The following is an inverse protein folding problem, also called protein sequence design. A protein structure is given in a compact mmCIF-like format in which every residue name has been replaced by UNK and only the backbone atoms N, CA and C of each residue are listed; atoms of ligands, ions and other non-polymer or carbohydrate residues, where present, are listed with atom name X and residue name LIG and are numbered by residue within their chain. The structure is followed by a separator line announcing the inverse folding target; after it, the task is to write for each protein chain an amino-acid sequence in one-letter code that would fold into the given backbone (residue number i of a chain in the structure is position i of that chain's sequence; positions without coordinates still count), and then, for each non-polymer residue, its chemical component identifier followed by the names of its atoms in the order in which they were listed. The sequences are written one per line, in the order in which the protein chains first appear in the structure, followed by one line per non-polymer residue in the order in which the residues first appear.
data_IF_074870516121
#
_entry.id   IF_074870516121
#
_cell.length_a   1.000
_cell.length_b   1.000
_cell.length_c   1.000
_cell.angle_alpha   90.00
_cell.angle_beta   90.00
_cell.angle_gamma   90.00
#
_symmetry.space_group_name_H-M   'P 1'
#
loop_
_entity.id
_entity.type
_entity.pdbx_description
1 polymer ?
#
# COMPACT_ATOMS: atom_id res chain seq x y z
N UNK A 1 -16.07 40.10 54.27
CA UNK A 1 -15.44 38.37 54.45
C UNK A 1 -15.57 38.24 52.93
N UNK A 2 -14.88 37.87 52.09
CA UNK A 2 -14.75 36.74 51.65
C UNK A 2 -14.79 35.05 51.75
N UNK A 3 -15.62 33.88 51.11
CA UNK A 3 -15.17 33.88 49.45
C UNK A 3 -16.33 33.28 48.74
N UNK A 4 -16.37 33.36 47.28
CA UNK A 4 -14.92 33.03 46.67
C UNK A 4 -14.46 31.96 46.03
N UNK A 5 -15.60 31.13 45.88
CA UNK A 5 -14.83 29.65 45.11
C UNK A 5 -16.04 28.87 44.39
N UNK A 6 -16.29 28.97 43.31
CA UNK A 6 -17.40 28.81 42.79
C UNK A 6 -17.49 28.98 41.15
N UNK A 7 -16.19 28.17 40.49
CA UNK A 7 -16.15 28.30 39.03
C UNK A 7 -14.72 28.45 38.68
N UNK A 8 -14.29 26.68 39.00
CA UNK A 8 -12.73 25.95 38.98
C UNK A 8 -13.37 24.81 38.58
N UNK A 9 -13.93 24.31 37.57
CA UNK A 9 -14.01 22.65 37.11
C UNK A 9 -14.60 22.47 35.70
N UNK A 10 -14.54 23.04 34.83
CA UNK A 10 -14.60 23.21 33.88
C UNK A 10 -13.89 23.79 32.57
N UNK A 11 -12.63 23.52 32.52
CA UNK A 11 -11.19 23.56 32.12
C UNK A 11 -9.83 22.52 31.64
N UNK A 12 -10.19 21.72 31.41
CA UNK A 12 -8.94 20.75 31.24
C UNK A 12 -9.38 19.61 30.71
N UNK A 13 -10.57 19.68 29.67
CA UNK A 13 -10.44 18.74 28.86
C UNK A 13 -10.47 19.32 27.27
N UNK A 14 -10.31 20.15 27.21
CA UNK A 14 -9.07 20.37 26.03
C UNK A 14 -8.05 21.28 25.47
N UNK A 15 -7.23 20.48 24.19
CA UNK A 15 -5.82 20.20 23.97
C UNK A 15 -4.86 19.43 24.57
N UNK A 16 -6.18 17.83 24.79
CA UNK A 16 -4.84 16.67 24.17
C UNK A 16 -5.15 16.91 22.29
N UNK A 17 -4.88 17.91 21.45
CA UNK A 17 -4.69 17.92 20.26
C UNK A 17 -3.30 17.26 19.83
N UNK A 18 -3.52 15.98 19.46
CA UNK A 18 -3.08 15.14 19.10
C UNK A 18 -2.00 16.10 17.54
N UNK A 19 -1.03 16.22 17.71
CA UNK A 19 -0.43 16.72 17.47
C UNK A 19 -0.24 16.29 15.81
N UNK A 20 -0.85 17.09 14.77
CA UNK A 20 -1.18 16.63 13.32
C UNK A 20 0.21 15.72 13.51
N UNK A 21 0.46 14.60 12.85
CA UNK A 21 1.75 13.43 12.41
C UNK A 21 2.55 14.73 11.57
N UNK A 22 3.81 15.19 11.20
CA UNK A 22 4.35 16.13 10.64
C UNK A 22 4.15 15.88 8.91
N UNK A 23 3.15 16.94 8.29
CA UNK A 23 2.90 16.46 6.96
C UNK A 23 4.05 16.29 6.03
N UNK A 24 4.43 15.31 5.49
CA UNK A 24 5.40 14.90 5.14
C UNK A 24 5.05 15.56 3.84
N UNK A 25 5.74 16.42 3.30
CA UNK A 25 5.96 17.15 1.95
C UNK A 25 6.71 16.45 1.09
N UNK A 26 6.56 16.92 -0.62
CA UNK A 26 7.32 16.90 -1.27
C UNK A 26 8.28 15.16 -1.62
N UNK A 27 7.41 14.03 -1.23
CA UNK A 27 8.42 12.60 -0.59
C UNK A 27 8.68 12.49 -2.32
N UNK A 28 10.04 11.97 -2.92
CA UNK A 28 10.80 11.53 -3.56
C UNK A 28 10.17 10.44 -3.41
N UNK A 29 9.85 9.51 -5.01
CA UNK A 29 9.15 8.11 -5.29
C UNK A 29 9.51 7.23 -6.38
N UNK A 30 10.23 6.46 -6.42
CA UNK A 30 10.30 5.86 -7.34
C UNK A 30 9.49 4.13 -7.53
N UNK A 31 8.62 4.34 -8.84
CA UNK A 31 8.00 3.91 -8.89
C UNK A 31 8.45 2.47 -10.12
N UNK A 32 8.35 1.02 -9.80
CA UNK A 32 8.44 -0.04 -10.87
C UNK A 32 7.63 -0.78 -11.26
N UNK A 33 7.08 -0.84 -13.03
CA UNK A 33 6.38 -1.17 -13.78
C UNK A 33 7.24 -2.21 -14.79
N UNK A 34 6.61 -3.20 -14.39
CA UNK A 34 7.04 -4.89 -15.10
C UNK A 34 6.28 -5.12 -15.90
N UNK A 35 6.61 -6.00 -17.25
CA UNK A 35 5.84 -6.23 -18.12
C UNK A 35 4.56 -5.71 -18.96
N UNK A 36 4.59 -4.17 -19.30
CA UNK A 36 3.96 -3.41 -19.81
C UNK A 36 4.13 -3.66 -21.05
N UNK A 37 3.19 -3.96 -21.67
CA UNK A 37 2.75 -3.87 -22.82
C UNK A 37 1.74 -2.87 -23.91
N UNK A 38 3.31 -2.82 -25.19
CA UNK A 38 2.69 -1.10 -25.57
C UNK A 38 2.39 -2.04 -27.43
N UNK A 39 0.89 -2.45 -27.88
CA UNK A 39 0.74 -2.97 -29.09
C UNK A 39 0.32 -2.17 -30.50
N UNK A 40 0.81 -2.15 -31.12
CA UNK A 40 1.12 -1.09 -32.18
C UNK A 40 -1.05 -1.19 -32.97
N UNK A 41 -1.63 -0.12 -32.66
CA UNK A 41 -2.92 0.06 -33.13
C UNK A 41 -3.95 -0.59 -32.04
N UNK A 42 -3.54 -1.10 -31.26
CA UNK A 42 -4.12 -1.95 -29.62
C UNK A 42 -3.88 -1.57 -28.37
N UNK A 43 -3.53 -2.65 -27.09
CA UNK A 43 -3.33 -2.22 -25.79
C UNK A 43 -2.11 -1.28 -25.92
N UNK A 44 -2.27 0.15 -25.03
CA UNK A 44 -1.28 0.77 -24.85
C UNK A 44 -1.38 0.82 -23.30
N UNK A 45 -0.68 0.01 -22.66
CA UNK A 45 -0.85 -0.08 -20.92
C UNK A 45 -0.13 0.82 -20.46
N UNK A 46 1.29 1.12 -20.96
CA UNK A 46 1.87 2.72 -20.68
C UNK A 46 1.13 3.49 -20.78
N UNK A 47 0.34 4.02 -21.34
CA UNK A 47 -0.34 5.42 -21.62
C UNK A 47 -1.11 5.58 -20.55
N UNK A 48 -1.91 3.96 -20.23
CA UNK A 48 -3.02 4.23 -18.93
C UNK A 48 -2.35 3.95 -17.62
N UNK A 49 -1.07 3.91 -17.34
CA UNK A 49 -0.21 4.05 -16.06
C UNK A 49 -0.16 5.73 -16.17
N UNK A 50 0.76 6.26 -17.31
CA UNK A 50 0.71 7.34 -17.37
C UNK A 50 -0.16 8.81 -17.13
N UNK A 51 -1.50 8.40 -17.36
CA UNK A 51 -2.77 9.03 -17.06
C UNK A 51 -3.30 9.19 -15.87
N UNK A 52 -3.30 7.93 -15.51
CA UNK A 52 -2.96 7.83 -13.27
C UNK A 52 -2.43 8.63 -12.95
N UNK A 53 -0.87 8.46 -13.27
CA UNK A 53 0.07 9.24 -12.66
C UNK A 53 0.27 10.64 -12.71
N UNK A 54 -0.08 11.19 -14.11
CA UNK A 54 -0.56 12.58 -14.27
C UNK A 54 -2.25 13.37 -13.60
N UNK A 55 -3.35 12.38 -13.48
CA UNK A 55 -4.10 12.87 -13.12
C UNK A 55 -3.71 13.38 -11.44
N UNK A 56 -2.94 12.45 -10.80
CA UNK A 56 -2.48 12.88 -9.56
C UNK A 56 -1.83 13.70 -9.39
N UNK A 57 -0.60 13.64 -10.53
CA UNK A 57 0.60 14.62 -9.66
C UNK A 57 0.39 15.88 -10.58
N UNK A 58 -0.70 16.33 -11.38
CA UNK A 58 -0.72 17.36 -12.11
C UNK A 58 0.33 17.90 -13.31
N UNK A 59 1.07 17.21 -13.58
CA UNK A 59 2.26 17.16 -14.61
C UNK A 59 2.42 16.18 -14.79
N UNK A 60 2.66 16.14 -16.41
CA UNK A 60 3.82 14.98 -17.90
C UNK A 60 4.46 14.01 -16.53
N UNK A 61 4.36 12.46 -16.69
CA UNK A 61 5.50 11.93 -16.26
C UNK A 61 6.08 10.95 -17.31
N UNK A 62 7.18 11.42 -17.37
CA UNK A 62 7.82 10.26 -18.01
C UNK A 62 8.54 9.33 -17.40
N UNK A 63 9.03 7.88 -18.17
CA UNK A 63 9.19 6.91 -17.43
C UNK A 63 10.33 6.25 -18.01
N UNK A 64 11.70 6.00 -17.42
CA UNK A 64 12.75 5.19 -18.27
C UNK A 64 12.62 3.76 -18.33
N UNK A 65 12.79 3.30 -19.89
CA UNK A 65 12.80 2.21 -19.88
C UNK A 65 14.06 1.29 -19.22
N UNK A 66 13.77 0.35 -18.68
CA UNK A 66 15.16 -0.15 -18.24
C UNK A 66 15.04 -1.55 -18.66
N UNK A 67 14.02 -2.25 -19.27
CA UNK A 67 14.21 -3.45 -19.98
C UNK A 67 13.02 -3.18 -20.80
N UNK A 68 13.69 -3.59 -22.46
CA UNK A 68 12.63 -3.89 -23.34
C UNK A 68 12.59 -5.67 -23.67
N UNK A 69 11.43 -5.79 -24.52
CA UNK A 69 11.41 -7.28 -25.09
C UNK A 69 9.92 -7.10 -26.14
N UNK A 70 10.62 -7.07 -27.65
CA UNK A 70 9.79 -7.11 -28.79
C UNK A 70 8.83 -8.53 -28.77
N UNK A 71 7.87 -7.68 -29.06
CA UNK A 71 6.62 -8.81 -29.55
C UNK A 71 6.17 -8.58 -30.61
N UNK A 72 6.07 -9.79 -31.55
CA UNK A 72 5.45 -9.75 -33.55
C UNK A 72 4.59 -8.29 -33.59
N UNK A 73 3.59 -7.69 -32.64
CA UNK A 73 2.97 -6.34 -33.26
C UNK A 73 3.64 -5.13 -32.08
N UNK A 74 4.29 -5.33 -31.29
CA UNK A 74 5.00 -4.27 -30.54
C UNK A 74 5.96 -4.43 -29.24
N UNK A 75 6.04 -3.95 -28.17
CA UNK A 75 6.78 -4.04 -27.25
C UNK A 75 6.30 -4.34 -25.70
N UNK A 76 6.72 -5.37 -25.20
CA UNK A 76 6.63 -5.62 -23.87
C UNK A 76 7.99 -4.63 -22.67
N UNK A 77 7.77 -3.85 -21.75
CA UNK A 77 8.65 -2.90 -21.14
C UNK A 77 8.86 -2.69 -19.57
N UNK A 78 9.85 -2.48 -18.89
CA UNK A 78 9.88 -2.41 -17.62
C UNK A 78 10.09 -1.15 -17.46
N UNK A 79 9.28 -0.31 -17.02
CA UNK A 79 9.74 1.37 -16.50
C UNK A 79 9.74 1.63 -14.94
N UNK A 80 10.79 2.52 -14.73
CA UNK A 80 10.96 3.01 -13.79
C UNK A 80 10.85 4.73 -13.85
N UNK A 81 10.00 4.94 -12.96
CA UNK A 81 9.38 5.97 -12.73
C UNK A 81 9.42 6.57 -11.36
N UNK A 82 10.57 8.00 -11.78
CA UNK A 82 11.15 9.01 -10.65
C UNK A 82 10.05 9.87 -10.43
N UNK A 83 8.49 10.16 -9.34
CA UNK A 83 8.38 11.37 -8.88
C UNK A 83 8.88 11.87 -7.72
N UNK A 84 8.00 13.26 -7.84
CA UNK A 84 8.20 13.85 -6.37
C UNK A 84 6.19 13.55 -5.80
N UNK A 85 5.74 13.52 -5.22
CA UNK A 85 4.52 13.33 -4.83
C UNK A 85 4.50 14.78 -3.55
N UNK A 86 3.21 15.14 -3.68
CA UNK A 86 2.83 16.16 -2.93
C UNK A 86 2.86 15.81 -1.82
N UNK A 87 2.84 14.64 -1.15
CA UNK A 87 2.24 14.28 0.34
C UNK A 87 2.44 12.26 0.20
N UNK A 88 2.34 11.58 1.11
CA UNK A 88 2.04 10.14 1.25
C UNK A 88 0.58 9.76 0.69
N UNK A 89 -0.40 11.01 1.05
CA UNK A 89 -1.83 10.43 1.03
C UNK A 89 -2.06 10.40 -0.99
N UNK A 90 -1.20 11.39 -1.44
CA UNK A 90 -1.23 11.15 -2.80
C UNK A 90 -0.50 9.77 -3.05
N UNK A 91 0.60 9.48 -2.31
CA UNK A 91 1.32 8.11 -2.71
C UNK A 91 0.41 6.86 -3.08
N UNK A 92 -0.84 6.71 -1.83
CA UNK A 92 -1.00 5.62 -1.68
C UNK A 92 -2.19 5.62 -2.69
N UNK A 93 -2.56 7.13 -2.96
CA UNK A 93 -3.90 7.14 -4.17
C UNK A 93 -2.95 6.90 -5.31
N UNK A 94 -2.20 6.79 -5.63
CA UNK A 94 -1.65 6.60 -6.77
C UNK A 94 -1.50 4.96 -6.98
N UNK A 95 -1.31 4.44 -5.97
CA UNK A 95 -1.12 2.71 -5.91
C UNK A 95 -2.53 2.24 -5.96
N UNK A 96 -3.31 2.91 -5.04
CA UNK A 96 -4.96 2.50 -5.03
C UNK A 96 -5.44 2.39 -6.73
N UNK A 97 -4.80 3.30 -7.52
CA UNK A 97 -5.83 3.63 -8.92
C UNK A 97 -4.58 2.52 -9.84
N UNK A 98 -3.44 2.12 -9.59
CA UNK A 98 -2.57 1.73 -10.67
C UNK A 98 -3.16 0.05 -9.87
N UNK A 99 -3.75 -0.38 -8.67
CA UNK A 99 -4.69 -1.59 -8.44
C UNK A 99 -5.42 -1.68 -9.21
N UNK A 100 -6.32 -0.72 -9.18
CA UNK A 100 -7.71 -0.68 -9.88
C UNK A 100 -7.49 -0.76 -11.59
N UNK A 101 -6.09 -0.35 -12.39
CA UNK A 101 -6.26 -0.89 -13.78
C UNK A 101 -5.49 -2.20 -13.99
N UNK A 102 -4.94 -2.51 -12.76
CA UNK A 102 -4.52 -4.09 -13.19
C UNK A 102 -5.91 -5.08 -13.29
N UNK A 103 -7.17 -4.55 -11.97
CA UNK A 103 -8.48 -5.12 -11.80
C UNK A 103 -9.27 -4.98 -13.20
N UNK A 104 -9.68 -3.61 -14.02
CA UNK A 104 -9.92 -3.53 -14.57
C UNK A 104 -9.81 -4.78 -16.24
N UNK A 105 -8.50 -4.26 -16.39
CA UNK A 105 -7.96 -5.14 -17.61
C UNK A 105 -8.16 -7.11 -17.59
N UNK A 106 -8.48 -7.41 -16.06
CA UNK A 106 -8.66 -8.95 -15.67
C UNK A 106 -10.00 -9.01 -16.44
N UNK A 107 -10.77 -8.17 -16.73
CA UNK A 107 -11.94 -8.93 -16.89
C UNK A 107 -12.45 -8.49 -18.42
N UNK A 108 -12.06 -7.32 -19.61
CA UNK A 108 -12.04 -7.20 -20.43
C UNK A 108 -10.56 -7.30 -21.52
N UNK A 109 -9.39 -7.07 -21.38
CA UNK A 109 -8.05 -7.70 -21.97
C UNK A 109 -7.11 -7.74 -21.42
N UNK A 110 -6.28 -8.81 -21.71
CA UNK A 110 -5.32 -9.33 -21.42
C UNK A 110 -4.16 -7.89 -21.07
N UNK A 111 -4.15 -7.73 -19.60
CA UNK A 111 -3.35 -6.39 -19.60
C UNK A 111 -2.66 -7.36 -17.73
N UNK A 112 -1.16 -7.08 -18.09
CA UNK A 112 -0.56 -7.83 -17.14
C UNK A 112 0.63 -6.98 -16.89
N UNK A 113 0.22 -6.16 -15.51
CA UNK A 113 1.04 -5.36 -15.35
C UNK A 113 1.05 -5.59 -13.77
N UNK A 114 3.17 -5.83 -13.71
CA UNK A 114 3.29 -6.23 -12.01
C UNK A 114 4.36 -5.39 -11.75
N UNK A 115 3.59 -4.87 -10.21
CA UNK A 115 4.22 -3.54 -9.82
C UNK A 115 4.75 -3.74 -8.19
N UNK A 116 6.27 -4.10 -9.00
CA UNK A 116 7.25 -5.02 -8.47
C UNK A 116 8.00 -3.80 -6.87
N UNK A 117 7.47 -2.44 -6.69
CA UNK A 117 7.26 -2.03 -5.35
C UNK A 117 7.75 -0.40 -5.86
N UNK A 118 7.17 -0.06 -4.36
CA UNK A 118 7.55 1.72 -3.84
C UNK A 118 8.52 1.71 -2.64
N UNK A 119 9.55 3.11 -3.69
CA UNK A 119 10.65 2.85 -3.07
C UNK A 119 10.31 4.74 -2.36
N UNK A 120 10.02 5.02 -1.23
CA UNK A 120 9.69 6.82 -1.01
C UNK A 120 11.06 6.98 -0.07
N UNK A 121 11.58 7.97 -0.18
CA UNK A 121 12.51 8.22 0.35
C UNK A 121 11.95 9.71 0.93
N UNK A 122 12.56 10.60 1.90
CA UNK A 122 12.25 11.81 2.76
C UNK A 122 13.44 12.34 2.76
N UNK A 123 13.78 13.79 2.27
CA UNK A 123 14.55 15.00 2.49
C UNK A 123 13.92 15.62 3.88
N UNK A 124 14.27 15.66 5.25
CA UNK A 124 13.85 16.63 6.01
C UNK A 124 14.77 17.49 6.01
N UNK A 125 15.28 18.82 6.59
CA UNK A 125 16.06 19.62 7.33
C UNK A 125 16.81 18.91 8.62
N UNK A 126 16.68 18.01 9.19
CA UNK A 126 17.05 16.45 10.20
C UNK A 126 17.03 15.30 9.16
N UNK A 127 18.28 15.13 8.64
CA UNK A 127 18.65 13.70 8.59
C UNK A 127 18.35 12.35 9.00
N UNK A 128 17.32 12.19 8.47
CA UNK A 128 16.19 10.45 8.87
C UNK A 128 16.09 10.00 7.54
N UNK A 129 16.84 9.50 6.82
CA UNK A 129 16.19 8.33 6.38
C UNK A 129 15.35 7.70 6.59
N UNK A 130 14.25 7.09 6.12
CA UNK A 130 13.55 6.12 6.41
C UNK A 130 13.15 5.02 5.31
N UNK A 131 13.27 3.66 5.75
CA UNK A 131 12.83 2.97 4.12
C UNK A 131 11.14 2.72 4.38
N UNK A 132 10.12 3.06 3.98
CA UNK A 132 9.06 2.66 4.55
C UNK A 132 8.42 1.23 3.14
N UNK A 133 7.64 0.68 3.46
CA UNK A 133 7.25 -0.78 2.29
C UNK A 133 6.01 -0.70 1.91
N UNK A 134 5.37 -0.19 1.11
CA UNK A 134 3.54 -0.37 1.12
C UNK A 134 3.23 -1.51 0.88
N UNK A 135 2.28 -3.00 1.46
CA UNK A 135 1.52 -3.60 1.25
C UNK A 135 0.42 -3.70 1.05
N UNK A 136 -0.37 -4.37 -0.34
CA UNK A 136 -1.79 -4.21 -1.16
C UNK A 136 -2.09 -5.70 -1.46
N UNK A 137 -3.67 -5.71 -0.93
CA UNK A 137 -3.93 -7.20 -1.44
C UNK A 137 -5.36 -6.85 -1.65
N UNK A 138 -6.29 -7.83 -1.84
CA UNK A 138 -7.56 -7.78 -1.94
C UNK A 138 -8.14 -8.92 -0.92
N UNK A 139 -9.98 -8.32 -0.49
CA UNK A 139 -10.09 -8.85 0.52
C UNK A 139 -11.61 -8.70 0.61
N UNK A 140 -12.76 -9.62 0.73
CA UNK A 140 -13.79 -8.98 0.68
C UNK A 140 -14.44 -8.07 1.71
N UNK A 141 -15.67 -7.21 0.95
CA UNK A 141 -15.84 -5.74 1.44
C UNK A 141 -16.27 -5.93 2.78
N UNK A 142 -16.11 -5.44 3.36
CA UNK A 142 -16.36 -5.38 5.12
C UNK A 142 -15.71 -6.30 6.22
N UNK A 143 -14.88 -6.74 5.58
CA UNK A 143 -13.54 -7.73 6.00
C UNK A 143 -12.63 -6.25 6.74
N UNK A 144 -11.74 -6.88 8.13
CA UNK A 144 -10.66 -6.25 7.91
C UNK A 144 -9.75 -6.77 7.63
N UNK A 145 -8.16 -6.48 7.93
CA UNK A 145 -6.78 -7.12 7.64
C UNK A 145 -6.33 -6.88 8.18
N UNK A 146 -5.58 -7.84 9.12
CA UNK A 146 -4.66 -7.25 10.21
C UNK A 146 -3.20 -8.25 9.88
N UNK A 147 -1.95 -7.58 10.12
CA UNK A 147 -0.87 -7.64 9.20
C UNK A 147 0.24 -7.82 10.52
N UNK A 148 1.03 -8.76 10.05
CA UNK A 148 2.55 -9.11 11.20
C UNK A 148 3.62 -9.20 10.34
N UNK A 149 4.03 -8.68 10.89
CA UNK A 149 5.86 -8.92 9.90
C UNK A 149 7.12 -9.99 10.98
N UNK A 150 7.04 -10.13 11.99
CA UNK A 150 7.57 -10.97 12.23
C UNK A 150 7.03 -11.97 13.27
N UNK A 151 6.98 -13.09 13.92
CA UNK A 151 6.40 -13.71 14.96
C UNK A 151 6.60 -12.96 16.64
N UNK A 152 5.53 -12.84 17.30
CA UNK A 152 5.55 -12.25 18.03
C UNK A 152 5.19 -10.70 18.25
N UNK A 153 5.14 -9.86 16.67
CA UNK A 153 4.93 -8.63 16.37
C UNK A 153 3.84 -8.31 16.61
N UNK A 154 3.48 -7.15 16.97
CA UNK A 154 1.96 -6.51 17.03
C UNK A 154 1.19 -6.75 16.20
N UNK A 155 0.14 -7.05 15.58
CA UNK A 155 -0.63 -7.28 14.45
C UNK A 155 -0.87 -5.09 13.95
N UNK A 156 -0.73 -4.73 12.52
CA UNK A 156 -1.11 -3.66 12.09
C UNK A 156 -2.27 -4.01 11.57
N UNK A 157 -3.26 -3.03 11.76
CA UNK A 157 -4.67 -3.46 11.17
C UNK A 157 -4.30 -2.23 9.58
N UNK A 158 -4.55 -2.98 8.41
CA UNK A 158 -4.75 -2.58 7.40
C UNK A 158 -5.40 -1.70 6.94
N UNK A 159 -5.70 -0.93 5.82
CA UNK A 159 -7.01 0.55 5.87
C UNK A 159 -7.60 -0.56 4.64
N UNK A 160 -8.89 -0.61 4.56
CA UNK A 160 -9.49 -1.70 3.75
C UNK A 160 -10.44 -0.43 3.40
N UNK A 161 -10.34 -0.26 2.00
CA UNK A 161 -11.66 0.53 0.81
C UNK A 161 -11.72 -0.09 -0.23
N UNK A 162 -13.05 -0.75 -0.27
CA UNK A 162 -13.65 -0.82 -1.49
C UNK A 162 -13.04 -2.13 -1.75
N UNK A 163 -12.68 -3.30 -0.97
CA UNK A 163 -12.19 -4.84 -0.76
C UNK A 163 -10.75 -4.91 -1.40
N UNK A 164 -10.30 -3.71 -1.43
CA UNK A 164 -8.36 -3.46 -1.39
C UNK A 164 -8.51 -3.02 -0.04
N UNK A 165 -7.36 -3.91 0.62
CA UNK A 165 -6.33 -3.29 1.47
C UNK A 165 -4.97 -2.76 1.55
N UNK A 166 -5.08 -1.92 2.35
CA UNK A 166 -3.23 -1.45 2.24
C UNK A 166 -2.44 -1.12 3.24
N UNK A 167 -1.29 -1.72 4.02
CA UNK A 167 -0.80 -1.28 4.97
C UNK A 167 0.69 -0.74 4.61
N UNK A 168 1.16 0.60 5.44
CA UNK A 168 2.52 0.78 5.16
C UNK A 168 3.29 0.00 6.30
N UNK A 169 4.33 -0.38 6.14
CA UNK A 169 5.45 -1.15 7.09
C UNK A 169 6.50 -0.35 7.09
N UNK A 170 7.25 0.13 8.51
CA UNK A 170 8.39 1.05 9.27
C UNK A 170 10.04 0.36 7.79
N UNK A 171 9.31 -0.65 7.78
CA UNK A 171 10.73 -1.43 6.69
C UNK A 171 10.07 -2.83 6.10
N UNK A 172 11.25 -3.12 5.38
CA UNK A 172 11.22 -4.34 4.44
C UNK A 172 11.36 -5.62 5.86
N UNK A 173 10.39 -6.26 5.73
CA UNK A 173 10.65 -7.99 6.52
C UNK A 173 11.87 -8.63 6.61
N UNK A 174 12.53 -9.37 7.43
CA UNK A 174 14.20 -9.51 7.36
C UNK A 174 13.91 -10.73 6.22
N UNK A 175 12.56 -11.58 6.19
CA UNK A 175 12.74 -12.79 5.80
C UNK A 175 11.75 -12.36 3.90
N UNK A 176 11.22 -11.21 3.88
CA UNK A 176 10.89 -10.19 3.10
C UNK A 176 9.32 -11.07 3.08
N UNK A 177 8.79 -11.42 3.90
CA UNK A 177 7.10 -12.22 4.16
C UNK A 177 6.41 -11.47 5.02
N UNK A 178 5.26 -11.37 4.28
CA UNK A 178 4.25 -10.25 5.26
C UNK A 178 3.12 -11.36 5.96
N UNK A 179 2.45 -11.69 6.87
CA UNK A 179 1.32 -12.63 7.14
C UNK A 179 0.39 -11.62 7.47
N UNK A 180 -0.69 -11.93 7.25
CA UNK A 180 -1.99 -11.61 7.33
C UNK A 180 -3.23 -12.73 7.80
N UNK A 181 -4.17 -11.94 8.60
CA UNK A 181 -5.61 -12.45 8.80
C UNK A 181 -6.57 -11.30 8.36
N UNK A 182 -7.03 -12.18 7.29
CA UNK A 182 -8.47 -11.45 6.75
C UNK A 182 -9.74 -12.02 7.44
N UNK A 183 -10.69 -11.22 8.55
CA UNK A 183 -11.06 -11.54 9.30
C UNK A 183 -13.04 -10.28 8.93
N UNK A 184 -13.73 -11.21 8.99
CA UNK A 184 -15.30 -10.03 8.99
C UNK A 184 -15.37 -9.76 10.46
N UNK A 185 -15.95 -8.60 10.90
CA UNK A 185 -16.11 -7.74 12.22
C UNK A 185 -16.96 -8.43 13.18
N UNK A 186 -17.87 -9.35 12.47
CA UNK A 186 -19.09 -10.27 13.23
C UNK A 186 -18.74 -11.85 13.17
N UNK A 187 -17.68 -11.94 12.84
CA UNK A 187 -17.36 -13.34 12.41
C UNK A 187 -18.15 -14.34 11.61
N UNK A 188 -19.04 -13.55 10.79
CA UNK A 188 -20.23 -14.12 9.65
C UNK A 188 -19.36 -14.58 8.89
N UNK A 189 -18.08 -14.71 8.08
CA UNK A 189 -17.68 -15.39 7.80
C UNK A 189 -15.95 -15.84 8.11
N UNK A 190 -15.40 -17.15 7.69
CA UNK A 190 -14.60 -17.87 8.33
C UNK A 190 -13.70 -16.81 8.14
N UNK A 191 -12.58 -16.73 9.19
CA UNK A 191 -10.98 -16.20 8.84
C UNK A 191 -10.55 -16.90 7.84
N UNK A 192 -9.40 -16.19 7.06
CA UNK A 192 -8.56 -16.50 5.89
C UNK A 192 -7.09 -15.66 6.16
N UNK A 193 -5.92 -16.58 6.43
CA UNK A 193 -4.74 -16.54 7.00
C UNK A 193 -3.79 -16.71 5.48
N UNK A 194 -2.67 -15.74 5.34
CA UNK A 194 -2.29 -15.65 3.93
C UNK A 194 -0.53 -15.33 4.30
N UNK A 195 0.22 -15.12 3.49
CA UNK A 195 1.67 -14.37 3.46
C UNK A 195 1.62 -14.22 2.03
N UNK A 196 2.12 -12.60 1.85
CA UNK A 196 2.49 -12.14 0.75
C UNK A 196 4.67 -12.02 0.80
N UNK A 197 5.26 -12.24 -0.28
CA UNK A 197 6.35 -12.11 -0.38
C UNK A 197 6.40 -10.65 -0.88
N UNK A 198 7.15 -9.81 0.18
CA UNK A 198 6.94 -8.49 -0.10
C UNK A 198 8.00 -7.82 -1.62
N UNK A 199 9.30 -9.14 -1.89
CA UNK A 199 10.22 -8.73 -3.40
C UNK A 199 9.15 -9.53 -4.38
N UNK A 200 8.84 -10.71 -3.91
CA UNK A 200 7.99 -11.32 -5.60
C UNK A 200 6.85 -11.03 -5.77
N UNK A 201 6.02 -10.57 -4.82
CA UNK A 201 4.43 -10.31 -4.34
C UNK A 201 3.40 -11.43 -4.52
N UNK A 202 4.55 -12.86 -4.20
CA UNK A 202 3.63 -13.94 -4.15
C UNK A 202 2.79 -14.19 -2.97
N UNK A 203 1.62 -14.72 -3.28
CA UNK A 203 0.71 -14.45 -2.42
C UNK A 203 0.54 -16.51 -2.25
N UNK A 204 0.09 -16.78 -0.86
CA UNK A 204 -0.18 -18.15 -0.53
C UNK A 204 -1.09 -17.80 0.45
N UNK A 205 -1.29 -18.89 0.68
CA UNK A 205 -2.75 -19.41 1.72
C UNK A 205 -1.90 -19.77 3.08
N UNK A 206 -2.54 -19.94 3.82
CA UNK A 206 -2.06 -20.62 5.58
C UNK A 206 -2.86 -20.84 5.87
N UNK A 207 -2.57 -22.20 6.20
CA UNK A 207 -3.47 -23.15 7.48
C UNK A 207 -3.59 -22.36 8.79
N UNK A 208 -4.78 -22.06 9.33
CA UNK A 208 -4.96 -21.50 10.55
C UNK A 208 -3.65 -22.06 11.42
N UNK A 209 -3.76 -23.66 12.03
CA UNK A 209 -2.69 -24.43 12.61
C UNK A 209 -0.89 -23.66 12.10
N UNK A 210 -0.70 -23.49 10.83
CA UNK A 210 0.59 -22.88 10.06
C UNK A 210 0.43 -21.73 10.68
N UNK A 211 -0.41 -21.06 10.75
CA UNK A 211 -0.28 -19.47 11.48
C UNK A 211 -0.17 -19.14 12.77
N UNK A 212 -0.95 -20.06 13.49
CA UNK A 212 -0.77 -19.41 15.04
C UNK A 212 0.12 -20.72 15.67
N UNK A 213 0.64 -21.20 14.83
CA UNK A 213 2.19 -21.99 15.19
C UNK A 213 3.47 -21.09 15.64
N UNK A 214 3.30 -20.11 14.52
CA UNK A 214 3.78 -19.14 14.58
C UNK A 214 3.48 -17.31 15.32
N UNK A 215 2.55 -17.43 15.05
CA UNK A 215 2.18 -15.94 15.88
C UNK A 215 1.44 -16.29 17.12
N UNK A 216 1.24 -17.00 17.86
CA UNK A 216 0.44 -17.90 18.95
C UNK A 216 -1.48 -17.37 18.77
N UNK A 217 -2.10 -17.46 19.83
CA UNK A 217 -3.27 -17.70 19.97
C UNK A 217 -4.38 -16.43 19.11
N UNK A 218 -4.92 -17.16 17.86
CA UNK A 218 -5.50 -16.46 16.58
C UNK A 218 -6.73 -15.23 18.00
N UNK A 219 -6.77 -14.15 17.47
CA UNK A 219 -7.40 -13.35 17.88
C UNK A 219 -8.62 -13.91 18.67
N UNK A 220 -9.30 -13.24 19.81
CA UNK A 220 -10.78 -14.07 20.32
C UNK A 220 -11.40 -14.19 19.34
N UNK A 221 -12.48 -15.42 19.11
CA UNK A 221 -13.59 -15.69 18.33
C UNK A 221 -14.94 -15.00 18.71
#
# INVERSE_FOLDING_TARGET
MRPLLAAIFLAVLAACASTPPPTMRNVPVEFRFENVREVKGGINEWQDIQSVLQVRLKRPVTGEVVRERSISDGFVRTYRVQILAPDLATVESIHADIESLRRRAATSNRLDLNFAGLAATYRSSFVTAGVSTLVSGQTVEGNRVKIYTRPGSDAVDAKVERGVWHVRLEAVPEDRWVYGVSEHPTNLLPRRYFRVNASTLRVENLDESEFVGWFGRAPAR
#
